data_IF_395157124665
#
_entry.id   IF_395157124665
#
_cell.length_a   1.000
_cell.length_b   1.000
_cell.length_c   1.000
_cell.angle_alpha   90.00
_cell.angle_beta   90.00
_cell.angle_gamma   90.00
#
_symmetry.space_group_name_H-M   'P 1'
#
loop_
_entity.id
_entity.type
_entity.pdbx_description
1 polymer ?
#
# COMPACT_ATOMS: atom_id res chain seq x y z
N UNK A 1 8.61 -18.78 -67.85
CA UNK A 1 7.58 -19.52 -66.79
C UNK A 1 7.70 -19.35 -65.23
N UNK A 2 9.14 -20.10 -64.92
CA UNK A 2 9.56 -20.23 -64.00
C UNK A 2 9.58 -19.12 -62.67
N UNK A 3 10.39 -18.06 -63.33
CA UNK A 3 10.67 -16.80 -62.55
C UNK A 3 9.24 -16.12 -61.92
N UNK A 4 8.14 -16.68 -62.76
CA UNK A 4 6.73 -16.05 -62.44
C UNK A 4 6.35 -16.53 -61.45
N UNK A 5 6.32 -18.05 -61.16
CA UNK A 5 5.66 -18.72 -60.21
C UNK A 5 6.63 -18.76 -59.06
N UNK A 6 7.77 -18.16 -58.77
CA UNK A 6 8.82 -18.03 -57.80
C UNK A 6 8.38 -16.53 -57.10
N UNK A 7 8.01 -15.81 -57.90
CA UNK A 7 7.50 -14.76 -57.42
C UNK A 7 5.85 -14.46 -56.82
N UNK A 8 5.41 -15.33 -57.60
CA UNK A 8 3.44 -15.35 -57.02
C UNK A 8 3.94 -16.00 -55.42
N UNK A 9 4.81 -16.88 -55.45
CA UNK A 9 5.16 -17.88 -54.11
C UNK A 9 6.03 -17.04 -53.10
N UNK A 10 6.55 -16.05 -53.48
CA UNK A 10 7.40 -14.90 -52.61
C UNK A 10 6.45 -14.02 -52.37
N UNK A 11 5.27 -13.56 -52.78
CA UNK A 11 4.42 -12.40 -52.65
C UNK A 11 3.23 -13.01 -51.58
N UNK A 12 2.86 -14.15 -52.17
CA UNK A 12 1.39 -15.21 -51.16
C UNK A 12 2.63 -15.22 -49.86
N UNK A 13 3.62 -15.84 -49.81
CA UNK A 13 4.36 -15.90 -48.44
C UNK A 13 4.39 -14.34 -47.49
N UNK A 14 5.10 -13.35 -48.35
CA UNK A 14 4.82 -12.41 -47.79
C UNK A 14 3.43 -11.66 -47.15
N UNK A 15 2.52 -11.93 -48.30
CA UNK A 15 1.35 -11.49 -47.31
C UNK A 15 0.60 -12.01 -46.59
N UNK A 16 1.17 -13.33 -46.46
CA UNK A 16 0.86 -14.31 -45.39
C UNK A 16 1.27 -13.85 -43.74
N UNK A 17 2.63 -13.43 -43.96
CA UNK A 17 3.30 -13.39 -43.23
C UNK A 17 3.15 -11.57 -42.20
N UNK A 18 2.57 -11.02 -43.33
CA UNK A 18 2.05 -9.31 -42.75
C UNK A 18 0.45 -9.82 -41.81
N UNK A 19 0.12 -10.33 -42.82
CA UNK A 19 -1.35 -11.16 -41.86
C UNK A 19 -1.37 -11.58 -40.60
N UNK A 20 -0.30 -12.55 -40.34
CA UNK A 20 0.25 -13.13 -38.91
C UNK A 20 0.46 -11.92 -38.14
N UNK A 21 1.58 -11.49 -38.77
CA UNK A 21 2.16 -9.89 -37.66
C UNK A 21 0.97 -9.20 -36.53
N UNK A 22 0.15 -8.36 -38.21
CA UNK A 22 -1.00 -7.69 -37.74
C UNK A 22 -2.48 -8.36 -36.55
N UNK A 23 -2.58 -9.64 -37.05
CA UNK A 23 -3.24 -10.95 -35.96
C UNK A 23 -2.28 -10.60 -34.71
N UNK A 24 -1.26 -10.86 -34.55
CA UNK A 24 0.00 -10.90 -33.29
C UNK A 24 -0.69 -9.58 -32.63
N UNK A 25 -0.54 -8.06 -33.39
CA UNK A 25 -0.63 -6.96 -32.55
C UNK A 25 -1.39 -6.43 -32.56
N UNK A 26 -2.78 -7.20 -33.21
CA UNK A 26 -4.01 -6.92 -32.14
C UNK A 26 -4.09 -7.87 -30.69
N UNK A 27 -4.30 -8.70 -31.14
CA UNK A 27 -4.16 -9.30 -29.84
C UNK A 27 -3.34 -9.14 -28.55
N UNK A 28 -2.03 -8.60 -28.90
CA UNK A 28 -1.25 -8.18 -28.01
C UNK A 28 -2.27 -6.57 -27.38
N UNK A 29 -2.67 -5.98 -27.76
CA UNK A 29 -3.60 -4.66 -28.21
C UNK A 29 -4.50 -4.90 -27.23
N UNK A 30 -5.50 -5.94 -27.17
CA UNK A 30 -6.45 -6.66 -26.85
C UNK A 30 -5.90 -6.57 -25.38
N UNK A 31 -5.04 -7.39 -24.96
CA UNK A 31 -4.63 -7.41 -23.93
C UNK A 31 -3.92 -6.58 -22.86
N UNK A 32 -3.37 -5.56 -23.38
CA UNK A 32 -3.09 -4.29 -22.59
C UNK A 32 -4.03 -3.41 -22.45
N UNK A 33 -5.15 -3.66 -23.41
CA UNK A 33 -6.11 -2.82 -22.81
C UNK A 33 -6.96 -3.08 -21.62
N UNK A 34 -7.37 -4.67 -21.74
CA UNK A 34 -7.87 -4.99 -20.86
C UNK A 34 -7.08 -5.15 -19.36
N UNK A 35 -5.44 -5.44 -19.43
CA UNK A 35 -4.68 -4.95 -18.34
C UNK A 35 -5.11 -3.71 -17.88
N UNK A 36 -5.29 -2.58 -18.87
CA UNK A 36 -5.39 -1.06 -18.44
C UNK A 36 -6.38 -0.80 -17.44
N UNK A 37 -7.55 -1.52 -18.27
CA UNK A 37 -8.87 -1.23 -17.77
C UNK A 37 -8.82 -1.95 -15.98
N UNK A 38 -8.14 -2.60 -16.14
CA UNK A 38 -8.03 -3.76 -14.54
C UNK A 38 -7.54 -2.74 -13.95
N UNK A 39 -6.58 -2.27 -14.08
CA UNK A 39 -5.31 -0.89 -13.39
C UNK A 39 -5.90 0.09 -12.96
N UNK A 40 -6.68 0.57 -14.12
CA UNK A 40 -7.53 2.09 -13.54
C UNK A 40 -8.38 1.95 -12.26
N UNK A 41 -9.52 0.86 -12.71
CA UNK A 41 -10.24 0.49 -12.24
C UNK A 41 -9.93 0.22 -10.24
N UNK A 42 -8.78 -0.47 -10.40
CA UNK A 42 -8.63 -0.33 -9.07
C UNK A 42 -7.57 0.81 -8.48
N UNK A 43 -7.03 1.72 -9.54
CA UNK A 43 -6.72 2.69 -9.04
C UNK A 43 -7.68 3.86 -8.89
N UNK A 44 -8.48 3.84 -9.60
CA UNK A 44 -9.91 4.60 -9.11
C UNK A 44 -10.58 3.68 -7.53
N UNK A 45 -10.53 2.31 -7.24
CA UNK A 45 -10.88 2.01 -5.97
C UNK A 45 -10.20 2.85 -4.94
N UNK A 46 -9.05 2.86 -5.05
CA UNK A 46 -7.75 3.59 -4.13
C UNK A 46 -7.90 4.92 -3.91
N UNK A 47 -8.40 5.74 -4.99
CA UNK A 47 -8.37 7.37 -4.75
C UNK A 47 -9.82 7.51 -4.45
N UNK A 48 -11.18 6.69 -4.34
CA UNK A 48 -12.22 6.83 -3.42
C UNK A 48 -11.75 6.67 -1.98
N UNK A 49 -10.89 5.73 -2.06
CA UNK A 49 -10.69 5.69 -0.80
C UNK A 49 -9.68 6.17 0.22
N UNK A 50 -8.56 7.03 -0.42
CA UNK A 50 -7.98 8.46 -0.22
C UNK A 50 -8.47 9.29 -0.30
N UNK A 51 -9.34 10.02 -0.99
CA UNK A 51 -10.27 10.89 -1.12
C UNK A 51 -11.16 11.18 0.44
N UNK A 52 -12.12 9.63 0.42
CA UNK A 52 -12.92 9.87 1.97
C UNK A 52 -11.72 9.90 2.62
N UNK A 53 -10.36 9.51 3.32
CA UNK A 53 -9.57 9.49 3.94
C UNK A 53 -9.08 10.86 4.07
N UNK A 54 -8.89 11.65 3.08
CA UNK A 54 -8.44 12.95 3.35
C UNK A 54 -9.53 14.19 3.61
N UNK A 55 -10.04 13.98 2.83
CA UNK A 55 -11.33 14.51 2.52
C UNK A 55 -11.59 14.98 4.09
N UNK A 56 -12.25 14.55 4.90
CA UNK A 56 -12.98 14.62 5.90
C UNK A 56 -11.50 15.58 6.87
N UNK A 57 -10.59 15.87 5.98
CA UNK A 57 -9.33 16.14 7.08
C UNK A 57 -8.85 17.97 6.20
N UNK A 58 -9.14 17.93 5.06
CA UNK A 58 -9.11 19.04 4.23
C UNK A 58 -10.63 19.77 4.21
N UNK A 59 -11.34 19.86 5.55
CA UNK A 59 -12.37 21.13 5.35
C UNK A 59 -11.60 22.07 6.22
N UNK A 60 -10.81 22.78 5.46
CA UNK A 60 -10.76 24.43 5.62
C UNK A 60 -11.84 25.06 5.84
N UNK A 61 -12.73 25.31 5.11
CA UNK A 61 -13.78 25.99 4.95
C UNK A 61 -15.17 26.30 6.08
N UNK A 62 -14.83 25.10 7.22
CA UNK A 62 -15.38 24.97 8.67
C UNK A 62 -14.74 24.67 9.65
N UNK A 63 -14.96 25.10 10.59
CA UNK A 63 -14.09 24.20 11.62
C UNK A 63 -14.37 23.21 11.58
N UNK A 64 -13.32 22.14 12.28
CA UNK A 64 -13.38 20.66 12.53
C UNK A 64 -14.95 20.35 13.61
N UNK A 65 -14.70 21.16 14.21
CA UNK A 65 -15.66 20.90 15.28
C UNK A 65 -17.13 21.57 15.40
N UNK A 66 -17.60 22.13 14.16
CA UNK A 66 -18.71 22.82 13.68
C UNK A 66 -19.19 21.78 12.57
N UNK A 67 -18.46 21.13 12.07
CA UNK A 67 -19.11 20.09 11.01
C UNK A 67 -19.01 18.81 11.28
N UNK A 68 -18.51 18.31 12.67
CA UNK A 68 -19.34 16.87 13.44
C UNK A 68 -17.84 16.13 12.85
N UNK A 69 -16.79 16.83 11.74
CA UNK A 69 -15.58 15.97 11.57
C UNK A 69 -14.61 15.40 12.45
N UNK A 70 -14.68 15.96 13.78
CA UNK A 70 -13.93 15.82 14.75
C UNK A 70 -14.38 14.07 15.15
N UNK A 71 -16.14 14.14 15.33
CA UNK A 71 -16.77 13.60 16.03
C UNK A 71 -16.86 11.90 14.76
N UNK A 72 -17.03 11.96 13.88
CA UNK A 72 -17.27 11.06 12.49
C UNK A 72 -15.89 10.64 11.89
N UNK A 73 -14.29 11.96 12.02
CA UNK A 73 -13.64 10.80 11.62
C UNK A 73 -13.02 9.45 12.19
N UNK A 74 -13.10 9.25 13.03
CA UNK A 74 -12.50 7.71 13.68
C UNK A 74 -13.59 6.53 13.36
N UNK A 75 -14.80 6.51 12.59
CA UNK A 75 -15.78 6.03 12.50
C UNK A 75 -15.69 5.77 10.40
N UNK A 76 -15.24 6.66 9.96
CA UNK A 76 -14.54 6.75 8.81
C UNK A 76 -13.02 6.61 8.10
N UNK A 77 -12.28 6.40 8.84
CA UNK A 77 -11.02 5.87 9.35
C UNK A 77 -11.28 4.27 9.60
N UNK A 78 -12.08 3.92 10.18
CA UNK A 78 -12.62 2.55 10.52
C UNK A 78 -13.06 1.42 9.51
N UNK A 79 -13.92 2.81 8.70
CA UNK A 79 -14.43 2.29 7.49
C UNK A 79 -13.40 1.97 6.45
N UNK A 80 -12.78 3.07 6.43
CA UNK A 80 -11.39 3.20 5.40
C UNK A 80 -10.25 1.88 5.23
N UNK A 81 -10.04 1.56 6.42
CA UNK A 81 -9.52 0.35 6.83
C UNK A 81 -9.79 -0.61 6.32
N UNK A 82 -11.27 -1.19 6.66
CA UNK A 82 -11.47 -2.14 6.07
C UNK A 82 -11.59 -2.49 4.74
N UNK A 83 -11.65 -1.61 3.81
CA UNK A 83 -11.96 -1.11 2.49
C UNK A 83 -10.29 -1.80 1.93
N UNK A 84 -9.13 -1.12 2.64
CA UNK A 84 -8.05 -1.25 2.47
C UNK A 84 -7.32 -3.00 2.66
N UNK A 85 -7.65 -3.64 3.78
CA UNK A 85 -7.35 -4.64 4.06
C UNK A 85 -8.39 -5.67 3.08
N UNK A 86 -9.81 -5.28 2.61
CA UNK A 86 -10.25 -6.05 1.71
C UNK A 86 -9.55 -5.51 0.38
N UNK A 87 -9.49 -4.50 -0.07
CA UNK A 87 -8.10 -4.55 -1.28
C UNK A 87 -7.08 -5.59 -1.12
N UNK A 88 -6.44 -5.39 0.06
CA UNK A 88 -5.11 -6.21 -0.09
C UNK A 88 -5.32 -7.95 -0.10
N UNK A 89 -6.40 -8.18 0.70
CA UNK A 89 -6.60 -9.49 0.33
C UNK A 89 -6.92 -10.18 -1.07
N UNK A 90 -7.64 -8.99 -1.59
CA UNK A 90 -8.23 -9.67 -2.96
C UNK A 90 -7.12 -9.44 -4.34
N UNK A 91 -6.23 -8.30 -4.06
CA UNK A 91 -5.48 -7.51 -4.86
C UNK A 91 -3.92 -7.74 -4.44
N UNK A 92 -3.40 -8.03 -3.26
CA UNK A 92 -1.85 -7.64 -2.78
C UNK A 92 -2.01 -6.15 -2.41
N UNK A 93 -0.83 -5.87 -2.19
CA UNK A 93 -0.43 -4.37 -1.53
C UNK A 93 -0.75 -3.59 -2.37
N UNK A 94 -0.93 -2.32 -3.06
CA UNK A 94 -0.74 -1.18 -4.06
C UNK A 94 0.48 -1.08 -4.49
N UNK A 95 1.05 -1.44 -5.51
CA UNK A 95 2.46 -1.22 -6.21
C UNK A 95 1.93 -0.69 -7.90
N UNK A 96 3.47 -0.74 -8.40
CA UNK A 96 3.30 -0.25 -9.76
C UNK A 96 3.23 -1.69 -10.57
N UNK A 97 3.67 -2.62 -10.20
CA UNK A 97 3.22 -3.76 -11.03
C UNK A 97 1.89 -4.16 -11.53
N UNK A 98 1.44 -4.12 -9.76
CA UNK A 98 -0.60 -4.34 -9.85
C UNK A 98 -1.35 -3.02 -10.58
N UNK A 99 -0.75 -2.30 -10.42
CA UNK A 99 -1.31 -0.28 -10.77
C UNK A 99 -0.92 -0.07 -12.12
N UNK A 100 0.27 -0.60 -12.78
CA UNK A 100 0.79 0.43 -13.75
C UNK A 100 1.79 1.60 -13.26
N UNK A 101 2.64 2.21 -13.67
CA UNK A 101 3.32 3.05 -13.63
C UNK A 101 2.72 4.26 -13.87
N UNK A 102 1.83 4.67 -14.69
CA UNK A 102 1.10 6.43 -14.60
C UNK A 102 0.01 6.34 -13.68
N UNK A 103 -0.75 5.14 -13.31
CA UNK A 103 -1.52 5.35 -12.10
C UNK A 103 -1.08 5.68 -11.01
N UNK A 104 0.05 4.67 -10.62
CA UNK A 104 0.88 4.53 -9.59
C UNK A 104 1.61 5.72 -9.51
N UNK A 105 1.67 6.72 -10.11
CA UNK A 105 2.41 8.53 -9.45
C UNK A 105 1.34 9.21 -9.24
N UNK A 106 -0.22 9.11 -9.10
CA UNK A 106 -1.16 9.75 -8.37
C UNK A 106 -0.77 9.40 -7.10
N UNK A 107 -0.83 10.49 -6.50
CA UNK A 107 -1.02 10.29 -5.21
C UNK A 107 -2.26 9.90 -4.09
N UNK A 108 -3.47 9.96 -4.65
CA UNK A 108 -4.06 9.02 -4.18
C UNK A 108 -4.16 7.71 -4.47
N UNK A 109 -3.37 7.61 -4.98
CA UNK A 109 -2.96 5.72 -5.65
C UNK A 109 -1.98 5.57 -4.52
N UNK A 110 -0.74 6.38 -4.82
CA UNK A 110 0.25 5.33 -3.68
C UNK A 110 0.31 5.44 -2.35
N UNK A 111 -0.57 6.74 -1.61
CA UNK A 111 -0.75 7.21 -0.72
C UNK A 111 -2.34 6.64 -0.04
N UNK A 112 -3.04 5.47 -0.51
CA UNK A 112 -4.21 5.32 -0.38
C UNK A 112 -4.07 4.55 1.14
N UNK A 113 -3.16 3.92 0.58
CA UNK A 113 -2.40 2.34 1.84
C UNK A 113 -2.09 2.99 2.87
N UNK A 114 -1.25 3.79 2.67
CA UNK A 114 0.30 4.47 4.11
C UNK A 114 -0.94 5.24 4.59
N UNK A 115 -1.73 5.90 4.05
CA UNK A 115 -2.47 7.21 4.99
C UNK A 115 -3.74 6.77 5.66
N UNK A 116 -3.92 5.76 5.27
CA UNK A 116 -5.61 4.75 5.73
C UNK A 116 -4.92 4.18 7.03
N UNK A 117 -3.45 3.58 6.82
CA UNK A 117 -3.12 2.56 7.98
C UNK A 117 -2.53 3.48 9.16
N UNK A 118 -1.75 4.42 8.62
CA UNK A 118 -1.40 5.87 9.71
C UNK A 118 -2.19 5.84 10.56
N UNK A 119 -3.80 6.33 10.33
CA UNK A 119 -4.79 6.84 10.88
C UNK A 119 -5.29 5.41 11.68
N UNK A 120 -4.92 4.43 11.50
CA UNK A 120 -5.69 3.26 12.00
C UNK A 120 -4.72 2.22 12.59
N UNK A 121 -3.46 2.69 12.88
CA UNK A 121 -2.53 1.66 13.27
C UNK A 121 -3.13 0.76 14.55
N UNK A 122 -3.94 1.23 15.97
CA UNK A 122 -4.86 0.33 16.32
C UNK A 122 -5.58 -1.10 16.18
N UNK A 123 -5.78 -0.41 14.65
CA UNK A 123 -6.33 -1.97 14.22
C UNK A 123 -5.52 -3.21 13.93
N UNK A 124 -4.16 -2.55 13.90
CA UNK A 124 -2.86 -3.96 13.08
C UNK A 124 -2.74 -4.36 14.92
N UNK A 125 -2.43 -3.58 15.75
CA UNK A 125 -1.42 -3.61 16.90
C UNK A 125 -2.61 -4.54 17.83
N UNK A 126 -4.01 -4.33 17.75
CA UNK A 126 -4.47 -4.93 18.89
C UNK A 126 -5.82 -6.12 18.19
N UNK A 127 -5.17 -6.48 16.76
CA UNK A 127 -5.64 -7.74 15.61
C UNK A 127 -4.85 -7.96 14.93
N UNK A 128 -4.76 -9.37 15.06
CA UNK A 128 -3.50 -10.50 15.00
C UNK A 128 -4.01 -11.02 13.51
N UNK A 129 -5.88 -10.97 13.05
CA UNK A 129 -6.19 -11.55 11.94
C UNK A 129 -5.39 -10.14 10.84
N UNK A 130 -5.99 -9.29 11.44
CA UNK A 130 -5.61 -7.76 10.28
C UNK A 130 -4.21 -7.60 10.21
N UNK A 131 -3.26 -8.02 11.13
CA UNK A 131 -1.70 -8.18 11.11
C UNK A 131 -1.17 -9.23 10.26
N UNK A 132 -1.67 -9.95 10.14
CA UNK A 132 -1.08 -11.06 9.80
C UNK A 132 -1.24 -10.99 7.86
N UNK A 133 -2.33 -10.25 7.56
CA UNK A 133 -2.76 -10.15 5.78
C UNK A 133 -1.28 -9.19 4.97
N UNK A 134 -1.05 -8.11 6.60
CA UNK A 134 0.16 -7.19 6.07
C UNK A 134 1.68 -8.18 6.02
N UNK A 135 1.83 -9.05 7.38
CA UNK A 135 2.87 -9.48 7.45
C UNK A 135 2.82 -10.98 5.86
N UNK A 136 2.19 -11.23 5.52
CA UNK A 136 2.00 -11.91 4.44
C UNK A 136 2.89 -11.54 3.27
N UNK A 137 2.07 -10.30 3.09
CA UNK A 137 2.58 -9.16 1.91
C UNK A 137 4.09 -8.63 2.57
N UNK A 138 4.94 -8.79 3.64
CA UNK A 138 6.19 -8.52 3.86
C UNK A 138 6.73 -9.70 3.71
N UNK A 139 6.06 -11.33 3.65
CA UNK A 139 7.15 -12.49 3.45
C UNK A 139 7.17 -12.58 2.01
N UNK A 140 5.62 -11.76 1.39
CA UNK A 140 6.23 -12.49 -0.47
C UNK A 140 7.06 -10.48 -0.73
N UNK A 141 7.47 -10.06 -0.12
CA UNK A 141 8.19 -8.59 -1.04
C UNK A 141 7.71 -7.61 -1.29
N UNK A 142 6.38 -8.14 -1.00
CA UNK A 142 5.39 -6.49 -1.93
C UNK A 142 5.32 -5.36 -0.85
N UNK A 143 5.66 -5.76 0.26
CA UNK A 143 5.95 -4.67 1.56
C UNK A 143 7.04 -4.64 1.95
N UNK A 144 7.77 -3.62 2.74
CA UNK A 144 9.06 -3.52 3.15
C UNK A 144 8.76 -3.55 4.88
N UNK A 145 9.68 -4.48 5.45
CA UNK A 145 9.11 -4.60 6.80
C UNK A 145 9.22 -2.96 7.19
N UNK A 146 10.06 -2.39 7.30
CA UNK A 146 10.52 -0.75 7.70
C UNK A 146 8.88 0.01 7.60
N UNK A 147 8.58 -0.12 6.19
CA UNK A 147 6.95 0.41 6.08
C UNK A 147 5.98 -0.38 7.57
N UNK A 148 5.90 -1.68 7.58
CA UNK A 148 4.82 -2.15 8.54
C UNK A 148 5.23 -1.31 9.87
N UNK A 149 6.44 -1.76 10.30
CA UNK A 149 7.08 -0.74 11.74
C UNK A 149 6.92 0.33 11.81
N UNK A 150 6.54 1.31 10.47
CA UNK A 150 6.78 2.73 10.98
C UNK A 150 4.90 2.72 10.87
N UNK A 151 4.25 1.68 10.36
CA UNK A 151 2.38 2.13 10.96
C UNK A 151 2.48 1.13 12.12
N UNK A 152 3.10 0.93 12.77
CA UNK A 152 3.17 0.05 14.18
C UNK A 152 3.42 0.97 15.04
N UNK A 153 4.09 1.75 14.70
CA UNK A 153 4.81 2.40 16.04
C UNK A 153 4.17 3.78 16.15
N UNK A 154 3.67 3.95 14.68
CA UNK A 154 2.30 5.41 14.99
C UNK A 154 1.64 5.09 15.84
N UNK A 155 0.98 3.90 16.32
CA UNK A 155 -0.24 3.96 17.70
C UNK A 155 0.70 3.87 19.07
N UNK A 156 1.71 3.86 18.87
CA UNK A 156 2.55 4.08 19.92
C UNK A 156 2.91 5.43 20.34
N UNK A 157 3.44 6.15 19.25
CA UNK A 157 3.95 8.06 19.03
C UNK A 157 2.79 8.90 19.99
N UNK A 158 2.18 8.41 19.87
CA UNK A 158 0.88 9.48 19.69
C UNK A 158 0.12 9.35 21.38
N UNK A 159 1.06 7.68 22.20
CA UNK A 159 0.72 7.77 23.49
C UNK A 159 2.14 8.27 24.38
N UNK A 160 1.94 8.95 25.63
CA UNK A 160 2.90 9.01 26.20
C UNK A 160 2.92 8.38 27.85
N UNK A 161 3.88 8.15 27.92
CA UNK A 161 3.83 7.50 29.71
C UNK A 161 3.44 8.85 30.37
N UNK A 162 3.49 8.44 32.04
CA UNK A 162 3.78 9.78 32.96
C UNK A 162 4.65 10.56 32.78
N UNK A 163 5.54 10.55 32.70
CA UNK A 163 6.81 11.28 32.08
C UNK A 163 6.93 11.88 30.90
N UNK A 164 5.95 12.30 29.53
CA UNK A 164 5.71 12.98 28.58
C UNK A 164 6.20 11.94 27.67
N UNK A 165 7.28 11.03 27.67
CA UNK A 165 7.86 10.27 26.62
C UNK A 165 6.85 9.68 25.93
N UNK A 166 7.27 9.65 24.41
CA UNK A 166 6.53 8.39 23.66
C UNK A 166 6.81 7.27 23.95
N UNK A 167 5.81 6.60 23.43
CA UNK A 167 6.27 4.80 24.20
C UNK A 167 6.07 4.08 23.05
N UNK A 168 7.10 4.51 21.83
CA UNK A 168 7.88 4.16 20.68
C UNK A 168 8.03 2.56 21.51
N UNK A 169 8.16 1.54 20.26
CA UNK A 169 8.89 0.46 20.58
C UNK A 169 9.33 -0.23 18.95
N UNK A 170 8.90 -0.33 17.88
CA UNK A 170 9.46 -1.00 17.11
C UNK A 170 10.80 -0.46 16.56
N UNK A 171 10.88 1.25 16.67
CA UNK A 171 12.76 1.70 16.04
C UNK A 171 12.57 1.76 14.75
N UNK A 172 11.19 2.70 14.46
CA UNK A 172 10.76 3.19 12.93
C UNK A 172 11.29 4.73 12.61
N UNK A 173 11.12 5.33 11.75
CA UNK A 173 11.19 6.78 11.83
C UNK A 173 10.90 7.75 12.30
N UNK A 174 10.11 7.36 13.36
CA UNK A 174 9.49 8.53 14.13
C UNK A 174 10.57 8.85 15.58
N UNK A 175 11.72 7.51 15.54
CA UNK A 175 12.95 7.71 16.60
C UNK A 175 13.36 6.47 16.97
N UNK A 176 14.03 6.69 17.96
CA UNK A 176 14.47 5.24 19.26
C UNK A 176 13.07 5.36 20.19
N UNK A 177 13.20 4.09 20.14
CA UNK A 177 12.38 3.33 21.57
C UNK A 177 13.39 3.92 22.63
N UNK A 178 12.53 4.17 23.94
CA UNK A 178 13.19 4.82 25.73
C UNK A 178 13.92 3.18 25.84
N UNK A 179 15.03 2.88 26.39
CA UNK A 179 15.67 2.18 27.07
C UNK A 179 15.18 1.22 27.68
N UNK A 180 14.17 1.85 28.89
CA UNK A 180 13.04 1.38 29.80
C UNK A 180 11.95 0.16 29.22
N UNK A 181 11.80 0.48 28.11
CA UNK A 181 10.58 -0.25 27.35
C UNK A 181 11.10 -1.43 26.36
N UNK A 182 12.58 -1.35 26.68
CA UNK A 182 13.09 -2.90 26.01
C UNK A 182 12.47 -3.67 26.02
N UNK A 183 11.67 -4.47 27.45
CA UNK A 183 11.15 -5.56 27.29
C UNK A 183 10.03 -5.62 26.33
N UNK A 184 8.99 -4.62 26.41
CA UNK A 184 7.57 -4.63 25.79
C UNK A 184 8.23 -4.43 23.91
N UNK A 185 9.61 -3.40 23.78
CA UNK A 185 10.23 -3.69 22.45
C UNK A 185 10.70 -4.59 21.64
N UNK A 186 11.54 -5.39 22.82
CA UNK A 186 11.91 -6.89 22.23
C UNK A 186 10.25 -8.21 21.98
N UNK A 187 9.23 -8.05 22.98
CA UNK A 187 8.38 -8.60 23.03
C UNK A 187 7.19 -8.47 21.80
N UNK A 188 6.92 -7.22 21.45
CA UNK A 188 6.50 -6.67 19.74
C UNK A 188 7.23 -7.05 18.85
N UNK A 189 8.38 -6.84 19.03
CA UNK A 189 9.47 -6.82 17.73
C UNK A 189 9.54 -8.54 17.36
N UNK A 190 9.37 -9.41 18.50
CA UNK A 190 8.74 -10.71 18.11
C UNK A 190 7.61 -11.09 17.19
N UNK A 191 6.60 -10.53 17.47
CA UNK A 191 5.50 -10.83 17.10
C UNK A 191 5.38 -10.84 15.57
N UNK A 192 6.33 -9.73 15.37
CA UNK A 192 6.72 -9.61 13.50
C UNK A 192 7.45 -10.28 12.82
N UNK A 193 8.03 -11.15 13.88
CA UNK A 193 9.37 -11.91 13.16
C UNK A 193 10.57 -11.02 13.38
N UNK A 194 10.63 -10.15 13.76
CA UNK A 194 11.72 -9.13 14.41
C UNK A 194 12.94 -9.53 15.49
N UNK A 195 14.51 -9.82 15.48
CA UNK A 195 15.15 -9.88 16.54
C UNK A 195 15.05 -8.70 17.54
N UNK A 196 15.23 -9.05 18.92
CA UNK A 196 15.80 -7.71 19.58
C UNK A 196 16.32 -6.43 18.99
N UNK A 197 16.51 -5.10 19.13
CA UNK A 197 16.94 -3.91 18.92
C UNK A 197 18.09 -3.96 19.46
N UNK A 198 19.17 -3.72 19.11
CA UNK A 198 20.69 -3.46 19.27
C UNK A 198 20.40 -2.16 20.37
N UNK A 199 21.07 -2.30 21.49
CA UNK A 199 21.02 -1.17 22.53
C UNK A 199 21.30 0.51 22.04
N UNK A 200 22.10 0.31 20.89
CA UNK A 200 22.47 1.78 20.15
C UNK A 200 21.29 2.35 20.12
N UNK A 201 20.17 1.34 19.23
CA UNK A 201 19.14 1.81 18.96
C UNK A 201 17.99 2.27 19.82
N UNK A 202 18.10 1.91 21.14
CA UNK A 202 17.62 2.80 22.56
C UNK A 202 18.01 4.33 22.39
N UNK A 203 17.03 5.06 23.15
CA UNK A 203 17.57 6.20 24.25
C UNK A 203 17.34 6.22 25.65
N UNK A 204 18.05 7.24 25.96
CA UNK A 204 18.11 6.72 27.51
C UNK A 204 16.79 8.65 27.43
N UNK A 205 15.83 7.92 28.55
CA UNK A 205 14.58 8.69 28.57
C UNK A 205 14.55 8.46 30.35
N UNK A 206 13.87 9.51 30.39
CA UNK A 206 13.67 10.16 31.95
C UNK A 206 12.61 9.46 32.60
#
# INVERSE_FOLDING_TARGET
>A
MKYLKVIFILIFTISILFLFHSCIGYRENAIRDIQKIKQDSLAFELCKIYGSDQGIRDMKLISRKETGALKFSPHLDSINFFKIVDFVKKNGIPNKKLLGEDNFSYECVEGAFFAVLLHTPHMLVNNKEYLDVFLEEVNKGNLKMETLITILDKYYVIRKDEFGNRKLLYGSQFGKPCLKYRKQSDSVRAVIGLPPLKLKKFKKCD
#
